data_IF_650222428379
#
_entry.id   IF_650222428379
#
_cell.length_a   1.000
_cell.length_b   1.000
_cell.length_c   1.000
_cell.angle_alpha   90.00
_cell.angle_beta   90.00
_cell.angle_gamma   90.00
#
_symmetry.space_group_name_H-M   'P 1'
#
loop_
_entity.id
_entity.type
_entity.pdbx_description
1 polymer ?
#
# COMPACT_ATOMS: atom_id res chain seq x y z
N UNK A 1 10.40 46.86 -2.68
CA UNK A 1 10.59 45.94 -1.57
C UNK A 1 10.18 44.84 -0.67
N UNK A 2 9.09 45.26 -1.03
CA UNK A 2 7.54 44.60 -0.26
C UNK A 2 7.49 43.42 -0.94
N UNK A 3 7.32 43.27 -2.46
CA UNK A 3 7.13 42.23 -3.00
C UNK A 3 8.20 40.65 -2.92
N UNK A 4 9.47 41.38 -2.33
CA UNK A 4 10.40 39.86 -2.67
C UNK A 4 9.59 39.29 -0.91
N UNK A 5 9.64 39.99 -0.07
CA UNK A 5 8.77 39.38 1.39
C UNK A 5 7.65 38.85 1.16
N UNK A 6 6.46 39.31 0.04
CA UNK A 6 5.48 38.12 -0.02
C UNK A 6 5.40 36.94 -0.57
N UNK A 7 6.75 37.07 -1.49
CA UNK A 7 7.04 35.31 -2.28
C UNK A 7 7.65 34.92 -1.37
N UNK A 8 8.40 34.98 -0.96
CA UNK A 8 8.98 34.24 0.82
C UNK A 8 8.43 34.00 1.24
N UNK A 9 7.19 34.92 1.77
CA UNK A 9 6.33 34.27 3.56
C UNK A 9 5.19 32.70 2.53
N UNK A 10 4.63 32.91 1.35
CA UNK A 10 3.94 32.05 0.61
C UNK A 10 4.45 30.90 0.16
N UNK A 11 5.77 31.03 0.25
CA UNK A 11 6.96 29.68 0.16
C UNK A 11 6.50 28.70 1.63
N UNK A 12 7.26 29.89 2.48
CA UNK A 12 7.46 29.39 3.96
C UNK A 12 5.45 28.44 4.03
N UNK A 13 4.73 28.97 3.97
CA UNK A 13 3.45 28.96 3.69
C UNK A 13 3.20 27.11 3.22
N UNK A 14 3.65 27.26 2.00
CA UNK A 14 3.45 26.42 0.80
C UNK A 14 4.50 25.01 1.49
N UNK A 15 5.70 25.24 2.26
CA UNK A 15 6.53 24.01 2.48
C UNK A 15 5.68 23.47 3.81
N UNK A 16 5.34 24.42 4.58
CA UNK A 16 4.74 24.05 6.03
C UNK A 16 2.78 23.37 5.66
N UNK A 17 2.52 23.48 4.53
CA UNK A 17 1.32 22.84 4.32
C UNK A 17 1.72 21.66 3.70
N UNK A 18 2.60 21.52 3.01
CA UNK A 18 3.14 20.17 2.32
C UNK A 18 4.13 19.07 3.42
N UNK A 19 4.14 19.91 4.54
CA UNK A 19 5.37 19.06 5.57
C UNK A 19 3.78 18.55 6.02
N UNK A 20 2.75 19.48 6.40
CA UNK A 20 1.53 18.60 7.51
C UNK A 20 0.81 17.95 6.52
N UNK A 21 0.68 18.04 5.23
CA UNK A 21 0.28 16.84 4.67
C UNK A 21 0.71 15.74 4.50
N UNK A 22 1.70 15.91 4.09
CA UNK A 22 3.15 14.40 4.45
C UNK A 22 2.88 14.04 6.22
N UNK A 23 2.83 14.87 7.24
CA UNK A 23 2.51 14.36 8.50
C UNK A 23 1.20 13.60 8.71
N UNK A 24 0.09 14.21 8.04
CA UNK A 24 -1.38 14.03 7.90
C UNK A 24 -1.54 12.27 7.72
N UNK A 25 -1.07 12.10 6.42
CA UNK A 25 -0.55 10.94 5.55
C UNK A 25 -0.05 10.07 6.59
N UNK A 26 0.84 10.38 7.23
CA UNK A 26 1.58 9.44 7.94
C UNK A 26 0.89 8.90 9.31
N UNK A 27 -0.20 9.86 9.65
CA UNK A 27 -1.04 9.54 10.99
C UNK A 27 -2.24 8.65 10.64
N UNK A 28 -2.58 7.99 9.15
CA UNK A 28 -3.45 7.95 8.64
C UNK A 28 -3.19 6.34 8.37
N UNK A 29 -1.90 6.06 8.40
CA UNK A 29 -1.85 4.63 7.57
C UNK A 29 -0.26 4.13 8.80
N UNK A 30 -0.73 3.08 9.10
CA UNK A 30 -0.02 2.40 10.70
C UNK A 30 0.42 1.49 10.11
N UNK A 31 0.45 0.66 8.36
CA UNK A 31 1.37 -0.40 7.74
C UNK A 31 0.96 0.29 6.29
N UNK A 32 2.21 -0.35 5.97
CA UNK A 32 2.11 -0.30 4.29
C UNK A 32 3.20 -1.74 3.90
N UNK A 33 2.35 -2.24 2.94
CA UNK A 33 2.96 -3.50 1.83
C UNK A 33 2.57 -3.17 0.43
N UNK A 34 3.98 -3.15 -0.13
CA UNK A 34 3.89 -2.83 -2.24
C UNK A 34 4.62 -4.28 -2.35
N UNK A 35 3.65 -4.60 -3.42
CA UNK A 35 3.56 -5.47 -4.40
C UNK A 35 3.96 -4.94 -5.95
N UNK A 36 4.68 -6.03 -6.60
CA UNK A 36 4.61 -5.95 -8.16
C UNK A 36 3.73 -7.06 -8.68
N UNK A 37 3.25 -6.51 -9.06
CA UNK A 37 1.98 -7.78 -10.17
C UNK A 37 2.05 -8.09 -11.34
N UNK A 38 2.37 -9.20 -11.92
CA UNK A 38 2.43 -9.65 -12.98
C UNK A 38 1.39 -9.61 -13.86
N UNK A 39 1.06 -8.46 -15.23
CA UNK A 39 0.07 -9.16 -16.20
C UNK A 39 -0.94 -7.98 -16.05
N UNK A 40 -2.14 -8.28 -17.23
CA UNK A 40 -3.11 -7.11 -17.49
C UNK A 40 -4.11 -8.12 -16.62
N UNK A 41 -5.48 -7.00 -16.80
CA UNK A 41 -7.27 -7.37 -16.49
C UNK A 41 -7.08 -7.23 -14.73
N UNK A 42 -7.95 -8.28 -14.24
CA UNK A 42 -8.75 -8.32 -13.33
C UNK A 42 -7.79 -9.80 -12.14
N UNK A 43 -7.49 -8.85 -11.41
CA UNK A 43 -6.80 -9.84 -10.38
C UNK A 43 -6.89 -9.79 -8.81
N UNK A 44 -6.48 -11.15 -8.63
CA UNK A 44 -6.65 -10.66 -6.62
C UNK A 44 -5.35 -9.88 -6.20
N UNK A 45 -5.44 -9.40 -5.47
CA UNK A 45 -4.44 -8.48 -4.84
C UNK A 45 -3.63 -9.34 -3.16
N UNK A 46 -4.94 -9.67 -2.45
CA UNK A 46 -5.13 -10.20 -1.53
C UNK A 46 -6.49 -11.20 -1.53
N UNK A 47 -5.84 -12.57 -0.78
CA UNK A 47 -6.62 -13.85 -0.78
C UNK A 47 -8.10 -13.28 -0.33
N UNK A 48 -9.01 -13.51 -1.58
CA UNK A 48 -10.68 -13.93 -1.59
C UNK A 48 -11.24 -13.41 0.53
N UNK A 49 -10.95 -14.54 0.98
CA UNK A 49 -11.49 -14.73 2.95
C UNK A 49 -9.97 -14.39 3.62
N UNK A 50 -9.64 -13.57 2.36
CA UNK A 50 -8.78 -13.19 4.18
C UNK A 50 -9.47 -11.60 4.88
N UNK A 51 -9.74 -12.09 6.24
CA UNK A 51 -10.41 -11.17 7.04
C UNK A 51 -10.69 -10.00 6.19
N UNK A 52 -9.62 -8.75 6.41
CA UNK A 52 -9.21 -7.57 6.84
C UNK A 52 -8.45 -7.08 5.15
N UNK A 53 -9.88 -5.86 4.48
CA UNK A 53 -9.09 -5.15 3.74
C UNK A 53 -7.94 -3.99 3.96
N UNK A 54 -7.38 -3.46 2.84
CA UNK A 54 -6.73 -2.29 2.72
C UNK A 54 -7.67 -0.84 2.84
N UNK A 55 -7.11 0.24 3.90
CA UNK A 55 -7.89 1.22 4.03
C UNK A 55 -7.89 2.14 2.74
N UNK A 56 -6.52 2.06 1.81
CA UNK A 56 -6.33 2.39 0.08
C UNK A 56 -5.66 1.66 -0.13
N UNK A 57 -5.60 1.79 -1.15
CA UNK A 57 -4.88 1.26 -2.56
C UNK A 57 -4.36 2.13 -3.65
N UNK A 58 -3.16 1.78 -4.13
CA UNK A 58 -2.70 2.53 -5.18
C UNK A 58 -2.02 1.84 -6.01
N UNK A 59 -2.14 2.14 -7.41
CA UNK A 59 -1.65 1.40 -8.77
C UNK A 59 -0.84 2.24 -9.09
N UNK A 60 0.32 2.70 -9.38
CA UNK A 60 1.71 3.45 -9.89
C UNK A 60 1.25 4.57 -9.61
N UNK A 61 0.99 4.71 -7.87
CA UNK A 61 0.92 6.10 -7.46
C UNK A 61 -0.39 6.14 -7.21
N UNK A 62 -1.49 6.20 -8.02
CA UNK A 62 -2.58 6.30 -8.24
C UNK A 62 -3.65 6.14 -7.61
N UNK A 63 -4.36 6.32 -6.33
CA UNK A 63 -5.24 6.13 -5.72
C UNK A 63 -6.56 4.92 -6.62
N UNK A 64 -6.65 3.94 -6.33
CA UNK A 64 -7.93 3.32 -6.74
C UNK A 64 -8.80 2.74 -6.08
N UNK A 65 -10.26 2.93 -6.60
CA UNK A 65 -11.26 2.49 -5.60
C UNK A 65 -11.71 0.72 -5.78
N UNK A 66 -10.15 -0.02 -5.34
CA UNK A 66 -10.33 -1.50 -5.24
C UNK A 66 -9.84 -1.92 -3.76
N UNK A 67 -10.24 -2.58 -3.28
CA UNK A 67 -9.39 -3.56 -2.47
C UNK A 67 -8.65 -4.74 -2.39
N UNK A 68 -9.31 -5.75 -2.78
CA UNK A 68 -8.45 -7.36 -2.64
C UNK A 68 -9.03 -7.54 -4.08
N UNK A 69 -9.32 -7.59 -4.96
CA UNK A 69 -9.55 -7.37 -6.39
C UNK A 69 -9.23 -5.96 -7.46
N UNK A 70 -8.87 -5.98 -7.78
CA UNK A 70 -8.01 -4.40 -9.06
C UNK A 70 -7.71 -5.13 -10.01
N UNK A 71 -7.97 -4.24 -11.14
CA UNK A 71 -7.50 -4.26 -12.61
C UNK A 71 -6.81 -3.54 -12.68
N UNK A 72 -5.73 -4.40 -13.54
CA UNK A 72 -4.38 -3.87 -14.15
C UNK A 72 -4.13 -3.48 -15.77
N UNK A 73 -3.82 -2.49 -16.02
CA UNK A 73 -3.07 -1.98 -17.42
C UNK A 73 -2.22 -2.53 -17.89
N UNK A 74 -0.98 -2.89 -17.31
CA UNK A 74 0.77 -2.90 -17.60
C UNK A 74 0.35 -4.53 -17.64
N UNK A 75 2.18 -5.01 -18.02
CA UNK A 75 2.12 -6.43 -17.98
C UNK A 75 3.54 -6.38 -16.65
N UNK A 76 3.50 -5.02 -15.82
CA UNK A 76 4.24 -4.90 -14.09
C UNK A 76 3.63 -4.12 -14.11
N UNK A 77 2.78 -3.99 -12.61
CA UNK A 77 2.53 -3.14 -12.04
C UNK A 77 2.81 -2.75 -10.72
N UNK A 78 3.30 -1.65 -10.28
CA UNK A 78 3.38 -1.43 -8.76
C UNK A 78 2.12 -0.85 -8.09
N UNK A 79 2.25 -1.79 -7.31
CA UNK A 79 0.68 -1.75 -6.21
C UNK A 79 1.40 -1.29 -4.54
N UNK A 80 0.53 -0.49 -4.03
CA UNK A 80 0.86 0.19 -2.35
C UNK A 80 -0.54 -0.54 -1.67
N UNK A 81 -0.43 -1.18 -0.76
CA UNK A 81 -1.56 -1.38 -0.03
C UNK A 81 -1.51 -0.40 1.30
N UNK A 82 -2.60 0.09 2.24
CA UNK A 82 -2.31 1.01 3.04
C UNK A 82 -3.67 0.06 3.85
N UNK A 83 -2.82 0.00 5.47
CA UNK A 83 -3.73 -0.01 6.28
C UNK A 83 -3.88 0.75 7.69
N UNK A 84 -4.91 1.68 7.91
CA UNK A 84 -5.05 2.23 9.08
C UNK A 84 -5.27 1.77 10.35
N UNK A 85 -6.06 0.38 10.04
CA UNK A 85 -6.15 -0.47 11.42
C UNK A 85 -5.06 -1.76 11.54
N UNK A 86 -4.85 -1.85 13.06
CA UNK A 86 -3.55 -2.97 13.31
C UNK A 86 -4.72 -4.38 12.92
N UNK A 87 -3.26 -5.31 12.27
CA UNK A 87 -3.84 -6.35 11.69
C UNK A 87 -3.59 -7.70 12.75
N UNK A 88 -4.36 -8.21 13.24
CA UNK A 88 -4.09 -9.03 14.41
C UNK A 88 -3.67 -10.58 13.70
N UNK A 89 -3.62 -11.02 12.58
CA UNK A 89 -3.40 -11.74 11.94
C UNK A 89 -2.80 -11.87 10.27
N UNK A 90 -2.09 -12.93 9.77
CA UNK A 90 -1.94 -12.52 8.29
C UNK A 90 -2.25 -13.73 7.80
N UNK A 91 -2.61 -14.56 8.30
CA UNK A 91 -3.35 -15.92 8.02
C UNK A 91 -3.95 -15.76 6.34
N UNK A 92 -3.05 -16.81 5.73
CA UNK A 92 -3.91 -16.73 4.18
C UNK A 92 -3.60 -15.38 3.59
N UNK A 93 -2.79 -14.37 3.96
CA UNK A 93 -3.17 -13.06 3.37
C UNK A 93 -3.07 -13.14 1.41
N UNK A 94 -1.70 -13.76 1.48
CA UNK A 94 -1.25 -13.76 -0.26
C UNK A 94 -1.45 -15.37 -0.86
N UNK A 95 -2.21 -16.35 0.30
CA UNK A 95 -2.95 -17.52 -0.49
C UNK A 95 -2.83 -17.61 -1.93
N UNK A 96 -2.18 -18.39 -2.87
CA UNK A 96 -2.11 -18.99 -3.80
C UNK A 96 -2.69 -17.57 -5.32
N UNK A 97 -1.86 -16.91 -4.70
CA UNK A 97 -1.42 -15.29 -5.68
C UNK A 97 -0.81 -15.61 -6.39
N UNK A 98 -0.67 -16.43 -7.58
CA UNK A 98 0.60 -16.43 -8.21
C UNK A 98 1.26 -15.41 -9.41
N UNK A 99 0.19 -14.30 -9.43
CA UNK A 99 1.00 -12.79 -9.98
C UNK A 99 1.53 -12.01 -9.32
N UNK A 100 1.13 -12.26 -8.21
CA UNK A 100 2.50 -11.15 -7.10
C UNK A 100 3.89 -11.80 -7.45
N UNK A 101 4.95 -11.25 -7.69
CA UNK A 101 5.86 -11.44 -8.20
C UNK A 101 7.20 -10.89 -7.13
N UNK A 102 6.63 -10.14 -6.37
CA UNK A 102 7.78 -9.19 -5.73
C UNK A 102 6.61 -8.74 -4.31
N UNK A 103 6.76 -9.06 -3.10
CA UNK A 103 6.39 -8.12 -1.95
C UNK A 103 7.31 -7.59 -0.97
N UNK A 104 7.45 -6.48 -0.39
CA UNK A 104 7.88 -6.01 0.45
C UNK A 104 7.52 -5.34 1.09
N UNK A 105 7.55 -6.00 2.86
CA UNK A 105 6.73 -5.92 4.20
C UNK A 105 7.96 -4.99 4.95
N UNK A 106 8.85 -4.62 4.13
CA UNK A 106 9.55 -3.07 5.23
C UNK A 106 9.16 -2.33 5.94
N UNK A 107 8.18 -2.15 5.57
CA UNK A 107 6.82 -1.12 6.18
C UNK A 107 5.85 -1.50 6.69
N UNK A 108 5.55 -2.73 7.08
CA UNK A 108 4.24 -3.58 7.67
C UNK A 108 4.40 -3.47 9.15
N UNK A 109 3.04 -3.19 9.87
CA UNK A 109 3.42 -3.54 11.04
C UNK A 109 3.03 -4.69 11.64
N UNK A 110 4.25 -5.54 11.95
CA UNK A 110 4.17 -6.80 12.98
C UNK A 110 3.58 -7.19 14.32
N UNK A 111 3.45 -5.77 14.79
CA UNK A 111 3.07 -5.79 16.04
C UNK A 111 2.38 -6.37 16.78
N UNK A 112 1.31 -6.54 16.14
CA UNK A 112 -0.45 -6.80 16.36
C UNK A 112 -0.30 -8.82 16.12
N UNK A 113 0.54 -8.54 15.58
CA UNK A 113 -0.10 -10.18 14.39
C UNK A 113 0.46 -11.30 15.49
N UNK A 114 -0.59 -12.24 15.58
CA UNK A 114 -0.10 -13.31 15.92
C UNK A 114 0.00 -14.95 15.24
N UNK A 115 -0.59 -14.41 13.91
CA UNK A 115 0.12 -15.72 13.40
C UNK A 115 0.35 -15.21 11.63
N UNK A 116 1.14 -16.29 11.09
CA UNK A 116 1.42 -15.59 9.61
C UNK A 116 1.19 -17.09 9.07
N UNK A 117 0.26 -17.89 9.33
CA UNK A 117 0.37 -19.49 8.85
C UNK A 117 -0.42 -19.43 7.19
N UNK A 118 0.76 -20.27 6.70
CA UNK A 118 -0.25 -20.58 5.03
C UNK A 118 -0.40 -18.44 4.55
N UNK A 119 0.48 -17.55 4.73
CA UNK A 119 0.77 -16.03 4.58
C UNK A 119 1.37 -16.20 2.80
N UNK A 120 2.08 -17.08 2.68
CA UNK A 120 2.74 -17.06 1.37
C UNK A 120 2.72 -18.59 0.44
N UNK A 121 1.38 -19.58 1.08
CA UNK A 121 1.26 -20.41 0.46
C UNK A 121 0.91 -20.85 -0.79
N UNK A 122 2.18 -21.46 -1.94
CA UNK A 122 2.14 -21.71 -2.93
C UNK A 122 2.68 -20.27 -4.00
N UNK A 123 3.37 -19.85 -3.51
CA UNK A 123 3.79 -18.60 -3.85
C UNK A 123 5.86 -19.38 -4.47
N UNK A 124 5.77 -19.63 -5.77
CA UNK A 124 6.76 -20.01 -6.49
C UNK A 124 7.74 -19.28 -7.04
N UNK A 125 6.89 -17.47 -6.50
CA UNK A 125 8.18 -16.97 -7.16
C UNK A 125 9.22 -16.07 -6.19
N UNK A 126 9.55 -16.59 -4.99
CA UNK A 126 10.03 -16.32 -3.77
C UNK A 126 11.02 -16.87 -3.30
N UNK A 127 11.65 -17.98 -4.41
CA UNK A 127 12.79 -18.77 -3.80
C UNK A 127 13.10 -18.95 -5.58
#
# INVERSE_FOLDING_TARGET
MKIITLFHNILIVFNILIAHKKSIESLYFSSEIKLVIKGTGVKNIIYNSFTFEPSDVKIEGKRENCKKICSFAKETNNVILYYSNSINTCENMFYLLPDIIEIDLSKFDFSKVISTKKMFYRYYHLF
#
